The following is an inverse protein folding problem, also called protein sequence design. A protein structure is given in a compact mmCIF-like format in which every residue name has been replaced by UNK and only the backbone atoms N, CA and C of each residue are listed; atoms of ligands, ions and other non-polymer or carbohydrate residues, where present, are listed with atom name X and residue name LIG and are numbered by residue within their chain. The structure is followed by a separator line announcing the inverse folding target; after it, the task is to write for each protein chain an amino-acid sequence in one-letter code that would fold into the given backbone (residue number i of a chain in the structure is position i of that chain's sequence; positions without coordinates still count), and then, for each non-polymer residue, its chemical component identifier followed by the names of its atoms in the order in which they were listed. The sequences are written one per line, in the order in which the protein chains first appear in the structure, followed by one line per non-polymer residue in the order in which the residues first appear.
data_IF_740677864092
#
_entry.id   IF_740677864092
#
_cell.length_a   1.000
_cell.length_b   1.000
_cell.length_c   1.000
_cell.angle_alpha   90.00
_cell.angle_beta   90.00
_cell.angle_gamma   90.00
#
_symmetry.space_group_name_H-M   'P 1'
#
loop_
_entity.id
_entity.type
_entity.pdbx_description
1 polymer ?
#
# COMPACT_ATOMS: atom_id res chain seq x y z
N UNK A 1 5.57 5.43 3.46
CA UNK A 1 4.54 4.30 4.34
C UNK A 1 5.30 4.23 5.70
N UNK A 2 4.37 4.52 6.68
CA UNK A 2 4.60 3.52 7.67
C UNK A 2 3.47 2.94 8.36
N UNK A 3 3.09 2.37 9.10
CA UNK A 3 2.54 1.70 9.69
C UNK A 3 1.25 2.24 10.34
N UNK A 4 0.21 2.00 9.88
CA UNK A 4 -1.08 2.87 10.07
C UNK A 4 -1.58 3.83 9.60
N UNK A 5 -0.51 3.99 8.25
CA UNK A 5 -0.55 4.89 7.10
C UNK A 5 -2.20 4.98 6.10
N UNK A 6 -2.44 5.71 6.45
CA UNK A 6 -4.08 5.76 5.10
C UNK A 6 -3.32 6.29 3.87
N UNK A 7 -3.72 5.64 2.99
CA UNK A 7 -3.02 5.64 1.38
C UNK A 7 -4.56 5.79 1.04
N UNK A 8 -4.76 7.32 -0.17
CA UNK A 8 -5.92 7.21 -0.48
C UNK A 8 -7.48 7.38 0.00
N UNK A 9 -7.44 7.92 2.02
CA UNK A 9 -8.08 7.85 2.37
C UNK A 9 -8.78 6.20 2.89
N UNK A 10 -8.56 5.19 2.25
CA UNK A 10 -9.12 3.83 2.24
C UNK A 10 -8.17 2.83 2.58
N UNK A 11 -6.82 2.73 2.08
CA UNK A 11 -6.39 1.18 2.84
C UNK A 11 -5.17 1.68 3.68
N UNK A 12 -5.36 1.35 5.02
CA UNK A 12 -4.05 1.42 5.67
C UNK A 12 -3.43 0.55 6.02
N UNK A 13 -2.17 0.70 6.21
CA UNK A 13 -0.61 -0.04 5.77
C UNK A 13 -0.39 -0.77 7.26
N UNK A 14 -0.84 -2.21 6.78
CA UNK A 14 -0.59 -3.20 8.20
C UNK A 14 0.70 -3.55 8.03
N UNK A 15 1.77 -3.43 6.90
CA UNK A 15 3.19 -4.50 7.17
C UNK A 15 3.73 -3.94 6.09
N UNK A 16 4.90 -3.92 6.13
CA UNK A 16 5.81 -4.07 5.07
C UNK A 16 5.95 -5.46 4.35
N UNK A 17 6.20 -5.54 3.36
CA UNK A 17 6.49 -6.95 2.47
C UNK A 17 7.37 -6.98 1.51
N UNK A 18 7.88 -5.61 0.74
CA UNK A 18 9.36 -5.99 -0.19
C UNK A 18 9.44 -4.47 -0.09
N UNK A 19 10.70 -4.19 0.05
CA UNK A 19 11.63 -3.21 -0.77
C UNK A 19 12.60 -3.30 -2.00
N UNK A 20 12.26 -2.55 -2.94
CA UNK A 20 13.28 -2.57 -4.02
C UNK A 20 14.06 -1.18 -4.07
N UNK A 21 14.44 -0.39 -5.28
CA UNK A 21 14.72 0.41 -5.53
C UNK A 21 13.96 0.82 -6.14
N UNK A 22 13.21 1.01 -6.70
CA UNK A 22 11.90 1.80 -7.55
C UNK A 22 10.87 1.57 -6.84
N UNK A 23 10.32 0.62 -6.09
CA UNK A 23 8.84 0.33 -5.42
C UNK A 23 9.93 -0.19 -4.09
N UNK A 24 8.77 -0.16 -3.23
CA UNK A 24 8.30 -0.81 -2.19
C UNK A 24 6.66 -1.34 -2.20
N UNK A 25 6.49 -2.47 -1.63
CA UNK A 25 5.56 -3.03 -1.52
C UNK A 25 5.12 -3.19 0.05
N UNK A 26 3.48 -2.92 0.60
CA UNK A 26 3.40 -3.28 1.78
C UNK A 26 1.92 -3.90 1.73
N UNK A 27 1.88 -4.71 2.48
CA UNK A 27 0.36 -5.11 3.24
C UNK A 27 -0.58 -3.81 3.49
N UNK A 28 -1.74 -3.82 3.33
CA UNK A 28 -2.49 -2.99 3.79
C UNK A 28 -4.21 -3.06 3.69
N UNK A 29 -4.98 -2.91 4.55
CA UNK A 29 -6.12 -3.12 5.02
C UNK A 29 -6.90 -2.27 4.06
N UNK A 30 -8.13 -2.99 3.01
CA UNK A 30 -8.97 -2.11 2.66
C UNK A 30 -10.31 -1.59 3.77
N UNK A 31 -10.13 -0.24 4.19
CA UNK A 31 -11.36 0.02 4.99
C UNK A 31 -12.72 0.59 4.70
N UNK A 32 -12.98 0.20 3.38
CA UNK A 32 -13.70 0.40 2.33
C UNK A 32 -14.34 -0.84 1.55
N UNK A 33 -13.67 -2.21 2.04
CA UNK A 33 -14.15 -3.14 1.33
C UNK A 33 -15.67 -3.13 0.96
N UNK A 34 -16.26 -2.65 -0.06
CA UNK A 34 -17.25 -3.93 0.03
C UNK A 34 -17.59 -4.80 -0.53
N UNK A 35 -19.19 -5.73 -0.95
CA UNK A 35 -18.90 -6.74 -1.63
C UNK A 35 -18.18 -7.37 -2.68
N UNK A 36 -17.28 -8.47 -2.78
CA UNK A 36 -16.42 -8.80 -3.18
C UNK A 36 -15.25 -8.56 -3.42
N UNK A 37 -14.94 -7.44 -2.70
CA UNK A 37 -13.39 -6.92 -2.83
C UNK A 37 -12.68 -7.04 -1.50
N UNK A 38 -11.78 -7.30 -2.15
CA UNK A 38 -10.61 -8.36 -1.17
C UNK A 38 -10.27 -7.03 0.26
N UNK A 39 -10.50 -7.72 1.51
CA UNK A 39 -10.13 -6.77 2.98
C UNK A 39 -8.83 -6.88 2.88
N UNK A 40 -8.19 -7.31 2.48
CA UNK A 40 -6.39 -7.37 2.11
C UNK A 40 -5.87 -7.09 1.06
N UNK A 41 -5.05 -6.27 1.12
CA UNK A 41 -4.03 -6.40 -0.25
C UNK A 41 -2.68 -5.73 0.08
N UNK A 42 -2.16 -6.19 -1.34
CA UNK A 42 -0.88 -5.79 -1.49
C UNK A 42 -0.20 -4.57 -2.35
N UNK A 43 0.37 -3.06 -1.68
CA UNK A 43 -0.01 -2.41 -2.59
C UNK A 43 1.73 -1.79 -3.20
N UNK A 44 1.86 -2.02 -4.35
CA UNK A 44 3.10 -1.24 -4.73
C UNK A 44 3.37 0.17 -4.95
N UNK A 45 3.86 0.77 -3.86
CA UNK A 45 3.93 2.10 -4.17
C UNK A 45 5.50 2.50 -4.66
N UNK A 46 5.01 3.08 -5.72
CA UNK A 46 6.38 3.91 -7.00
C UNK A 46 7.13 4.88 -6.34
N UNK A 47 8.79 5.13 -6.74
CA UNK A 47 8.99 5.87 -5.67
C UNK A 47 8.59 7.19 -7.41
N UNK A 48 8.29 8.28 -6.94
CA UNK A 48 8.30 9.43 -7.94
C UNK A 48 9.62 9.80 -8.20
N UNK A 49 10.50 9.56 -9.03
CA UNK A 49 11.72 9.94 -8.45
C UNK A 49 12.08 11.08 -10.32
N UNK A 50 12.09 12.71 -10.59
CA UNK A 50 12.26 12.43 -11.87
C UNK A 50 13.64 12.50 -12.69
N UNK A 51 14.16 11.88 -12.09
CA UNK A 51 15.07 10.60 -12.69
C UNK A 51 15.93 9.58 -12.60
N UNK A 52 15.07 9.51 -14.05
CA UNK A 52 15.66 8.12 -14.08
C UNK A 52 16.36 8.47 -16.00
#
# INVERSE_FOLDING_TARGET
YRFGEILDGRYEVTAAHGKGVFSTVVRAKNLKAGNGEPDEVAIKIIRNNDTM
#
